data_IF_287481796990
#
_entry.id   IF_287481796990
#
_cell.length_a   1.000
_cell.length_b   1.000
_cell.length_c   1.000
_cell.angle_alpha   90.00
_cell.angle_beta   90.00
_cell.angle_gamma   90.00
#
_symmetry.space_group_name_H-M   'P 1'
#
loop_
_entity.id
_entity.type
_entity.pdbx_description
1 polymer ?
#
# COMPACT_ATOMS: atom_id res chain seq x y z
N UNK A 1 -5.81 -11.17 -1.42
CA UNK A 1 -5.62 -9.80 -1.31
C UNK A 1 -7.39 -9.38 -0.46
N UNK A 2 -8.53 -9.46 -1.64
CA UNK A 2 -9.83 -8.77 -1.60
C UNK A 2 -10.02 -9.17 -0.11
N UNK A 3 -10.52 -10.19 0.19
CA UNK A 3 -10.83 -10.66 1.44
C UNK A 3 -10.35 -10.37 2.69
N UNK A 4 -9.01 -10.27 2.80
CA UNK A 4 -8.60 -9.44 4.01
C UNK A 4 -8.73 -7.73 4.42
N UNK A 5 -9.17 -7.06 3.72
CA UNK A 5 -8.77 -5.81 2.90
C UNK A 5 -10.44 -5.37 3.39
N UNK A 6 -11.24 -6.51 2.55
CA UNK A 6 -13.01 -6.02 3.14
C UNK A 6 -12.99 -6.69 4.60
N UNK A 7 -12.30 -7.59 5.29
CA UNK A 7 -12.86 -7.93 6.52
C UNK A 7 -12.73 -6.94 7.62
N UNK A 8 -11.51 -5.94 7.37
CA UNK A 8 -10.81 -4.56 7.91
C UNK A 8 -11.78 -3.32 7.84
N UNK A 9 -12.22 -3.48 6.63
CA UNK A 9 -13.07 -2.55 5.99
C UNK A 9 -12.19 -1.27 4.99
N UNK A 10 -10.98 -1.89 4.65
CA UNK A 10 -10.11 -1.76 3.41
C UNK A 10 -10.25 -1.46 2.16
N UNK A 11 -10.56 0.01 1.65
CA UNK A 11 -10.69 -0.27 0.02
C UNK A 11 -8.91 -0.35 -0.51
N UNK A 12 -8.97 -0.79 -1.37
CA UNK A 12 -7.66 -0.59 -2.34
C UNK A 12 -7.95 -0.09 -3.45
N UNK A 13 -7.08 0.94 -3.81
CA UNK A 13 -7.41 1.39 -5.47
C UNK A 13 -6.18 1.71 -6.32
N UNK A 14 -6.34 1.49 -6.94
CA UNK A 14 -4.67 1.12 -8.21
C UNK A 14 -5.42 2.81 -8.62
N UNK A 15 -4.01 3.63 -8.69
CA UNK A 15 -4.62 5.07 -8.79
C UNK A 15 -3.80 5.48 -10.27
N UNK A 16 -2.41 5.13 -10.66
CA UNK A 16 -1.72 4.42 -11.48
C UNK A 16 -1.68 3.25 -11.53
N UNK A 17 -1.45 2.62 -12.83
CA UNK A 17 -0.97 1.33 -13.23
C UNK A 17 0.85 1.25 -13.49
N UNK A 18 1.50 2.38 -14.34
CA UNK A 18 2.29 2.65 -15.01
C UNK A 18 3.55 3.40 -14.01
N UNK A 19 4.80 3.59 -13.97
CA UNK A 19 6.01 3.98 -13.20
C UNK A 19 6.11 5.50 -13.09
N UNK A 20 5.47 6.18 -11.65
CA UNK A 20 5.63 4.43 -10.18
C UNK A 20 4.06 4.34 -10.04
N UNK A 21 4.07 3.05 -9.91
CA UNK A 21 3.03 2.42 -9.82
C UNK A 21 2.37 2.26 -8.32
N UNK A 22 0.58 3.33 -8.48
CA UNK A 22 0.55 3.54 -6.90
C UNK A 22 -1.11 2.68 -6.58
N UNK A 23 -1.14 2.80 -5.29
CA UNK A 23 -2.50 2.55 -4.57
C UNK A 23 -2.62 3.56 -3.57
N UNK A 24 -4.24 4.28 -3.90
CA UNK A 24 -4.49 4.45 -2.51
C UNK A 24 -5.21 3.41 -1.55
N UNK A 25 -5.15 3.83 -0.29
CA UNK A 25 -5.75 2.76 0.74
C UNK A 25 -6.92 3.70 1.65
N UNK A 26 -7.72 3.47 1.60
CA UNK A 26 -9.54 4.10 2.31
C UNK A 26 -10.03 3.18 3.47
N UNK A 27 -10.51 3.62 3.83
CA UNK A 27 -11.09 3.03 5.55
C UNK A 27 -12.71 3.60 5.73
N UNK A 28 -13.64 3.41 5.33
CA UNK A 28 -15.15 4.18 5.04
C UNK A 28 -15.18 5.60 4.50
N UNK A 29 -13.93 5.76 3.27
CA UNK A 29 -13.36 6.79 2.59
C UNK A 29 -12.69 7.88 3.46
N UNK A 30 -12.60 7.51 4.20
CA UNK A 30 -11.13 8.49 5.04
C UNK A 30 -9.61 7.46 4.48
N UNK A 31 -8.90 8.46 3.66
CA UNK A 31 -7.70 8.07 3.54
C UNK A 31 -6.92 7.59 4.78
N UNK A 32 -6.03 6.40 4.56
CA UNK A 32 -5.70 5.12 5.33
C UNK A 32 -4.70 4.79 5.24
N UNK A 33 -3.81 5.08 3.61
CA UNK A 33 -2.66 4.46 3.37
C UNK A 33 -2.27 5.01 1.80
N UNK A 34 -0.75 4.78 1.79
CA UNK A 34 -0.56 5.24 0.03
C UNK A 34 0.40 3.64 -0.12
N UNK A 35 0.52 3.41 -1.52
CA UNK A 35 1.95 2.78 -1.90
C UNK A 35 1.87 3.08 -2.87
N UNK A 36 3.42 2.89 -3.08
CA UNK A 36 4.30 3.94 -3.92
C UNK A 36 5.32 3.16 -5.08
N UNK A 37 5.69 2.82 -5.69
CA UNK A 37 6.75 1.46 -6.48
C UNK A 37 7.71 2.46 -7.85
N UNK A 38 8.23 2.52 -7.16
CA UNK A 38 9.25 3.25 -8.21
C UNK A 38 10.75 2.75 -7.70
N UNK A 39 11.88 2.56 -8.91
CA UNK A 39 12.79 2.39 -9.61
C UNK A 39 13.26 1.10 -8.36
N UNK A 40 12.72 -0.21 -8.96
CA UNK A 40 12.80 -1.29 -8.06
C UNK A 40 12.80 -1.30 -6.24
N UNK A 41 12.00 0.27 -5.90
CA UNK A 41 11.69 0.13 -4.54
C UNK A 41 10.09 -0.03 -4.30
N UNK A 42 9.78 0.13 -3.30
CA UNK A 42 8.66 0.38 -2.93
C UNK A 42 8.68 1.36 -1.24
N UNK A 43 7.69 2.03 -1.32
CA UNK A 43 7.13 2.86 0.18
C UNK A 43 5.30 2.45 0.11
N UNK A 44 5.48 2.22 1.82
CA UNK A 44 4.02 2.14 2.48
C UNK A 44 4.23 3.60 3.46
N UNK A 45 3.02 4.41 2.72
CA UNK A 45 2.80 5.54 3.94
C UNK A 45 1.17 5.57 4.70
N UNK A 46 1.39 6.30 5.82
CA UNK A 46 0.03 6.72 6.37
C UNK A 46 -0.66 8.27 6.20
N UNK A 47 -1.20 8.45 6.01
CA UNK A 47 -1.76 10.06 5.44
C UNK A 47 -1.90 10.79 7.22
N UNK A 48 -0.80 11.05 7.58
CA UNK A 48 -0.49 11.99 8.82
C UNK A 48 0.22 13.66 8.24
N UNK A 49 -0.09 14.61 9.02
CA UNK A 49 1.45 15.45 8.70
C UNK A 49 3.05 15.35 8.66
N UNK A 50 2.69 15.11 7.35
CA UNK A 50 4.22 15.00 6.55
C UNK A 50 4.11 13.49 5.89
N UNK A 51 2.95 12.54 5.76
CA UNK A 51 3.33 11.23 5.74
C UNK A 51 4.17 10.37 6.16
N UNK A 52 3.53 9.51 7.59
CA UNK A 52 4.44 8.98 8.25
C UNK A 52 5.12 7.17 7.60
N UNK A 53 6.16 7.53 7.04
CA UNK A 53 6.37 6.44 6.12
C UNK A 53 6.38 5.09 6.98
N UNK A 54 5.64 4.26 6.97
CA UNK A 54 5.34 3.06 7.69
C UNK A 54 6.60 1.75 7.27
N UNK A 55 7.00 2.18 5.31
CA UNK A 55 7.69 1.03 4.85
C UNK A 55 8.32 1.58 3.92
N UNK A 56 9.89 1.17 3.68
CA UNK A 56 10.49 0.77 2.58
C UNK A 56 11.59 -0.13 2.67
N UNK A 57 11.04 -0.92 1.13
CA UNK A 57 12.01 -2.29 0.84
C UNK A 57 12.27 -2.16 -0.63
N UNK A 58 12.70 -3.33 -1.42
CA UNK A 58 12.78 -3.15 -2.58
C UNK A 58 11.45 -4.27 -3.20
N UNK A 59 11.74 -4.12 -4.56
CA UNK A 59 10.75 -4.97 -5.66
C UNK A 59 11.19 -5.63 -6.34
N UNK A 60 10.40 -6.39 -7.30
CA UNK A 60 11.61 -7.61 -8.46
C UNK A 60 11.44 -6.28 -9.34
N UNK A 61 9.97 -5.62 -9.83
CA UNK A 61 9.97 -4.84 -11.13
C UNK A 61 10.50 -3.59 -10.87
N UNK A 62 10.63 -3.01 -11.83
CA UNK A 62 11.65 -1.41 -12.36
C UNK A 62 10.20 -0.56 -12.88
N UNK A 63 9.48 -0.17 -11.58
CA UNK A 63 8.69 1.37 -11.62
C UNK A 63 7.42 0.56 -11.46
N UNK A 64 7.12 -0.85 -11.06
CA UNK A 64 5.75 -1.31 -10.87
C UNK A 64 6.58 -3.10 -10.16
N UNK A 65 5.29 -3.66 -10.04
CA UNK A 65 5.18 -4.60 -8.97
C UNK A 65 5.66 -5.73 -10.52
N UNK A 66 6.02 -6.95 -10.10
CA UNK A 66 5.55 -7.99 -11.29
C UNK A 66 4.37 -8.98 -10.78
N UNK A 67 4.05 -9.42 -11.45
CA UNK A 67 2.61 -10.41 -11.28
C UNK A 67 2.58 -11.04 -10.42
N UNK A 68 4.29 -11.90 -9.96
CA UNK A 68 4.42 -13.10 -8.95
C UNK A 68 4.62 -12.61 -7.30
N UNK A 69 5.04 -11.36 -7.36
CA UNK A 69 5.27 -10.66 -6.24
C UNK A 69 3.92 -9.80 -5.49
N UNK A 70 3.11 -8.92 -7.11
CA UNK A 70 2.42 -7.91 -6.17
C UNK A 70 1.43 -8.42 -5.03
N UNK A 71 0.55 -9.23 -5.12
CA UNK A 71 -0.46 -9.72 -4.07
C UNK A 71 0.11 -9.68 -2.90
N UNK A 72 1.18 -10.70 -2.58
CA UNK A 72 2.37 -10.62 -1.82
C UNK A 72 2.90 -9.44 -0.84
N UNK A 73 3.23 -8.03 -1.54
CA UNK A 73 3.73 -6.67 -1.74
C UNK A 73 2.54 -5.74 -1.13
N UNK A 74 1.22 -6.26 -1.74
CA UNK A 74 0.10 -5.68 -1.39
C UNK A 74 -0.53 -5.79 0.12
N UNK A 75 -0.36 -7.55 0.13
CA UNK A 75 -1.02 -7.66 1.86
C UNK A 75 -0.03 -7.16 2.54
N UNK A 76 1.37 -7.33 2.51
CA UNK A 76 2.24 -6.96 3.48
C UNK A 76 1.55 -4.92 3.53
N UNK A 77 1.27 -4.32 2.97
CA UNK A 77 0.97 -3.07 2.92
C UNK A 77 -0.19 -2.62 3.80
N UNK A 78 -1.35 -3.76 3.44
CA UNK A 78 -2.31 -3.63 3.88
C UNK A 78 -2.13 -4.03 5.70
N UNK A 79 -1.60 -4.98 5.80
CA UNK A 79 -0.97 -5.84 7.13
C UNK A 79 0.18 -4.44 8.35
N UNK A 80 0.50 -3.59 7.62
CA UNK A 80 1.15 -2.55 8.00
C UNK A 80 0.17 -1.16 8.25
N UNK A 81 -0.29 -1.20 7.35
CA UNK A 81 -1.94 -0.10 7.93
C UNK A 81 -2.33 -0.25 8.49
N UNK A 82 -3.14 -1.65 8.79
CA UNK A 82 -3.88 -2.04 9.58
C UNK A 82 -3.14 -2.02 10.98
N UNK A 83 -2.15 -2.30 11.15
CA UNK A 83 -1.50 -2.32 12.66
C UNK A 83 -1.32 -0.82 13.36
N UNK A 84 -0.97 0.35 12.56
CA UNK A 84 -1.09 1.63 12.68
C UNK A 84 -2.62 2.06 12.83
N UNK A 85 -3.71 1.47 12.24
CA UNK A 85 -4.93 1.94 12.70
C UNK A 85 -4.76 1.56 14.31
N UNK A 86 -4.66 -0.09 14.37
CA UNK A 86 -5.00 -0.53 15.81
C UNK A 86 -4.05 -0.23 16.55
N UNK A 87 -2.86 0.84 16.45
CA UNK A 87 -1.80 1.55 17.47
C UNK A 87 -1.73 3.07 17.15
N UNK A 88 -2.65 3.92 17.80
CA UNK A 88 -2.90 5.08 17.33
C UNK A 88 -1.55 5.82 17.96
#
# INVERSE_FOLDING_TARGET
MMLVANELGLVVTLTCRDAPEQYAITKGGVPCGYVRVRWGGMSVSYPEAGDEDLFRGSVDGFGGFTDHEREAKLLLALGLIAARILKP
#
